data_IF_391647196973
#
_entry.id   IF_391647196973
#
_cell.length_a   1.000
_cell.length_b   1.000
_cell.length_c   1.000
_cell.angle_alpha   90.00
_cell.angle_beta   90.00
_cell.angle_gamma   90.00
#
_symmetry.space_group_name_H-M   'P 1'
#
loop_
_entity.id
_entity.type
_entity.pdbx_description
1 polymer ?
#
# COMPACT_ATOMS: atom_id res chain seq x y z
N UNK A 1 -10.94 13.54 -4.90
CA UNK A 1 -11.40 15.21 -4.68
C UNK A 1 -12.38 15.02 -3.85
N UNK A 2 -13.55 14.79 -4.01
CA UNK A 2 -14.51 15.28 -2.74
C UNK A 2 -14.76 14.74 -1.45
N UNK A 3 -13.30 13.69 -0.97
CA UNK A 3 -12.88 13.78 0.70
C UNK A 3 -11.79 14.49 0.65
N UNK A 4 -10.80 15.05 -0.15
CA UNK A 4 -10.25 16.04 0.10
C UNK A 4 -10.83 17.44 0.80
N UNK A 5 -11.54 17.74 0.16
CA UNK A 5 -12.71 18.93 -0.04
C UNK A 5 -13.67 19.02 1.41
N UNK A 6 -14.05 17.82 1.41
CA UNK A 6 -14.52 17.60 2.88
C UNK A 6 -14.16 17.65 4.10
N UNK A 7 -12.52 17.84 4.18
CA UNK A 7 -11.94 17.35 5.16
C UNK A 7 -11.64 16.59 5.98
N UNK A 8 -11.99 15.63 5.20
CA UNK A 8 -12.28 14.15 5.79
C UNK A 8 -11.33 13.47 5.71
N UNK A 9 -10.14 13.76 4.96
CA UNK A 9 -8.88 12.81 4.64
C UNK A 9 -7.77 13.62 5.59
N UNK A 10 -7.68 12.36 6.75
CA UNK A 10 -6.44 12.24 7.32
C UNK A 10 -5.11 11.74 7.05
N UNK A 11 -4.05 12.36 7.66
CA UNK A 11 -2.69 12.11 7.11
C UNK A 11 -2.55 10.66 8.29
N UNK A 12 -1.65 9.70 7.81
CA UNK A 12 -1.21 8.81 8.63
C UNK A 12 0.81 8.65 8.41
N UNK A 13 0.94 9.43 9.49
CA UNK A 13 1.96 10.23 9.81
C UNK A 13 2.60 9.19 10.66
N UNK A 14 4.28 8.34 9.80
CA UNK A 14 5.09 7.27 10.63
C UNK A 14 6.13 7.35 10.24
N UNK A 15 7.00 6.82 10.99
CA UNK A 15 8.70 7.08 10.47
C UNK A 15 9.00 6.13 9.08
N UNK A 16 9.73 7.02 7.82
CA UNK A 16 9.59 6.53 6.52
C UNK A 16 11.32 7.09 6.45
N UNK A 17 11.52 6.06 5.55
CA UNK A 17 12.90 6.23 5.24
C UNK A 17 12.80 7.20 3.42
N UNK A 18 13.39 8.38 3.31
CA UNK A 18 12.90 9.22 2.38
C UNK A 18 14.01 7.92 0.74
N UNK A 19 15.10 7.06 1.13
CA UNK A 19 15.40 6.37 0.25
C UNK A 19 14.70 4.97 -0.34
N UNK A 20 13.73 4.74 0.86
CA UNK A 20 13.06 3.57 0.46
C UNK A 20 12.09 3.96 -0.90
N UNK A 21 11.46 5.19 -0.47
CA UNK A 21 10.38 6.23 -1.20
C UNK A 21 11.21 6.16 -2.45
N UNK A 22 12.04 6.52 -2.92
CA UNK A 22 12.82 7.36 -4.10
C UNK A 22 13.17 5.85 -4.82
N UNK A 23 13.78 5.06 -4.45
CA UNK A 23 14.16 3.48 -4.85
C UNK A 23 13.03 2.68 -5.21
N UNK A 24 11.72 2.87 -5.07
CA UNK A 24 10.29 2.71 -5.54
C UNK A 24 10.05 3.69 -6.45
N UNK A 25 10.27 4.70 -6.77
CA UNK A 25 10.16 5.94 -7.75
C UNK A 25 10.87 5.50 -8.97
N UNK A 26 11.92 5.26 -8.72
CA UNK A 26 13.02 5.21 -9.87
C UNK A 26 12.70 3.57 -10.14
N UNK A 27 12.52 2.46 -9.71
CA UNK A 27 12.47 1.53 -10.46
C UNK A 27 11.34 1.10 -11.17
N UNK A 28 9.97 1.69 -10.74
CA UNK A 28 8.79 2.48 -11.67
C UNK A 28 8.87 3.00 -13.06
N UNK A 29 10.02 4.23 -12.62
CA UNK A 29 10.47 5.32 -13.94
C UNK A 29 11.54 5.12 -14.98
N UNK A 30 12.34 4.37 -14.52
CA UNK A 30 13.92 4.05 -15.23
C UNK A 30 13.68 3.45 -16.31
N UNK A 31 12.86 2.12 -16.41
CA UNK A 31 12.46 1.05 -17.10
C UNK A 31 11.36 1.95 -18.45
N UNK A 32 10.73 2.74 -17.83
CA UNK A 32 9.67 3.60 -18.84
C UNK A 32 10.52 4.63 -19.59
N UNK A 33 11.20 5.47 -19.00
CA UNK A 33 12.21 6.39 -19.76
C UNK A 33 12.96 5.46 -20.53
N UNK A 34 13.55 4.66 -20.17
CA UNK A 34 14.81 3.54 -21.46
C UNK A 34 13.54 3.58 -22.61
N UNK A 35 12.68 2.78 -22.09
CA UNK A 35 11.65 2.38 -23.40
C UNK A 35 11.59 3.61 -24.27
N UNK A 36 11.48 5.14 -23.58
CA UNK A 36 11.29 6.22 -24.59
C UNK A 36 12.31 6.29 -25.13
N UNK A 37 13.59 6.06 -24.97
CA UNK A 37 14.82 6.78 -25.16
C UNK A 37 15.06 7.87 -24.59
N UNK A 38 14.62 8.53 -23.23
CA UNK A 38 14.94 9.49 -22.51
C UNK A 38 16.42 9.23 -21.63
N UNK A 39 16.69 10.22 -21.60
CA UNK A 39 18.03 10.54 -20.30
C UNK A 39 16.97 10.96 -19.03
N UNK A 40 16.75 9.83 -18.07
CA UNK A 40 16.53 9.89 -16.31
C UNK A 40 17.40 9.44 -15.84
N UNK A 41 17.48 10.98 -14.88
CA UNK A 41 18.56 10.82 -14.19
C UNK A 41 18.21 11.18 -12.46
N UNK A 42 18.17 10.84 -11.54
CA UNK A 42 18.10 11.41 -9.95
C UNK A 42 18.91 11.55 -8.98
N UNK A 43 18.97 12.40 -7.89
CA UNK A 43 20.09 12.46 -7.67
C UNK A 43 19.70 13.51 -6.13
N UNK A 44 20.21 13.07 -4.81
CA UNK A 44 19.85 12.94 -3.86
C UNK A 44 21.18 13.37 -2.94
N UNK A 45 20.34 14.53 -1.94
CA UNK A 45 21.59 15.12 -0.81
C UNK A 45 20.92 15.09 0.19
N UNK A 46 20.52 14.01 0.90
CA UNK A 46 20.03 14.22 2.24
C UNK A 46 20.75 13.63 3.63
N UNK A 47 20.63 14.75 4.09
CA UNK A 47 21.26 13.97 6.02
C UNK A 47 20.46 13.22 6.89
N UNK A 48 19.52 13.74 6.67
CA UNK A 48 18.91 12.90 7.73
C UNK A 48 17.52 11.97 7.05
N UNK A 49 17.83 10.78 6.49
CA UNK A 49 16.42 10.33 5.39
C UNK A 49 15.42 9.36 5.91
N UNK A 50 15.61 9.78 7.81
CA UNK A 50 14.59 9.18 8.57
C UNK A 50 13.61 10.21 8.71
N UNK A 51 12.66 10.42 8.58
CA UNK A 51 11.60 11.41 9.29
C UNK A 51 10.27 11.01 9.04
N UNK A 52 8.97 11.72 9.62
CA UNK A 52 8.29 11.49 10.23
C UNK A 52 7.10 11.79 8.87
N UNK A 53 6.52 10.82 7.93
CA UNK A 53 5.51 11.47 7.02
C UNK A 53 4.55 10.63 6.93
N UNK A 54 3.65 10.52 5.84
CA UNK A 54 2.46 9.91 5.22
C UNK A 54 3.29 9.63 3.70
N UNK A 55 3.92 8.26 3.98
CA UNK A 55 4.21 7.65 3.04
C UNK A 55 3.30 7.71 1.41
N UNK A 56 2.48 6.81 1.81
CA UNK A 56 2.12 6.88 0.09
C UNK A 56 1.52 8.39 -0.05
N UNK A 57 1.20 8.95 0.88
CA UNK A 57 1.01 10.19 0.27
C UNK A 57 1.64 11.51 -0.37
N UNK A 58 3.10 10.64 -0.14
CA UNK A 58 4.70 11.30 -0.47
C UNK A 58 4.95 10.66 -1.48
N UNK A 59 4.73 9.34 -2.02
CA UNK A 59 4.65 8.34 -3.21
C UNK A 59 3.83 8.81 -4.26
N UNK A 60 2.86 9.14 -3.82
CA UNK A 60 1.51 9.92 -4.76
C UNK A 60 2.28 10.97 -5.31
N UNK A 61 2.57 12.07 -4.78
CA UNK A 61 2.54 13.33 -5.27
C UNK A 61 4.01 12.89 -6.21
N UNK A 62 4.88 11.91 -5.93
CA UNK A 62 5.96 12.03 -6.95
C UNK A 62 6.23 11.32 -7.80
N UNK A 63 5.08 10.38 -7.87
CA UNK A 63 4.16 9.44 -9.34
C UNK A 63 3.70 10.14 -10.16
N UNK A 64 2.77 10.88 -9.53
CA UNK A 64 1.61 12.05 -10.78
C UNK A 64 2.70 12.92 -11.25
N UNK A 65 3.92 13.58 -10.72
CA UNK A 65 4.72 14.47 -11.12
C UNK A 65 5.46 14.39 -12.06
N UNK A 66 6.85 12.92 -11.40
CA UNK A 66 7.39 12.26 -12.19
C UNK A 66 6.77 11.75 -13.52
N UNK A 67 5.30 11.00 -13.36
CA UNK A 67 4.33 10.51 -14.19
C UNK A 67 4.17 11.41 -15.66
N UNK A 68 3.82 12.74 -15.02
CA UNK A 68 3.93 13.89 -16.37
C UNK A 68 4.89 14.31 -16.44
N UNK A 69 5.87 14.14 -16.05
CA UNK A 69 7.39 14.47 -17.02
C UNK A 69 7.38 13.68 -17.67
N UNK A 70 7.79 12.24 -17.31
CA UNK A 70 7.65 10.84 -18.55
C UNK A 70 7.31 10.89 -19.30
N UNK A 71 5.57 11.20 -19.65
CA UNK A 71 4.25 11.34 -20.48
C UNK A 71 5.09 12.03 -21.44
N UNK A 72 4.88 13.45 -20.85
CA UNK A 72 5.07 14.72 -21.57
C UNK A 72 6.18 14.75 -22.48
N UNK A 73 7.53 13.87 -22.06
CA UNK A 73 9.10 14.48 -22.29
C UNK A 73 9.13 13.30 -23.79
N UNK A 74 8.90 13.52 -25.23
CA UNK A 74 9.22 12.74 -26.44
C UNK A 74 10.85 12.13 -26.70
N UNK A 75 11.49 13.33 -26.25
CA UNK A 75 12.58 13.06 -26.51
C UNK A 75 13.74 14.02 -25.63
N UNK A 76 14.80 14.18 -25.24
CA UNK A 76 15.88 14.47 -24.06
C UNK A 76 15.80 14.22 -22.71
N UNK A 77 15.70 14.45 -21.78
CA UNK A 77 15.77 14.18 -20.13
C UNK A 77 14.70 14.37 -19.41
N UNK A 78 14.71 13.57 -18.11
CA UNK A 78 13.67 13.82 -16.98
C UNK A 78 14.86 13.92 -15.68
N UNK A 79 14.92 15.01 -15.37
CA UNK A 79 15.68 15.33 -13.87
C UNK A 79 15.18 15.51 -12.48
N UNK A 80 15.90 14.23 -11.73
CA UNK A 80 14.76 14.57 -10.16
C UNK A 80 15.55 14.89 -8.90
N UNK A 81 15.70 15.78 -8.27
CA UNK A 81 16.59 16.23 -7.46
C UNK A 81 16.30 15.99 -6.26
N UNK A 82 16.64 15.66 -5.34
CA UNK A 82 16.21 15.34 -3.73
C UNK A 82 17.15 16.23 -3.07
N UNK A 83 16.45 17.08 -2.37
CA UNK A 83 17.70 17.44 -1.32
C UNK A 83 17.07 17.91 0.02
N UNK A 84 17.83 18.12 1.31
CA UNK A 84 17.94 18.22 2.34
C UNK A 84 18.57 19.63 2.12
N UNK A 85 17.79 20.82 2.22
CA UNK A 85 18.60 22.18 2.57
C UNK A 85 18.56 22.74 3.65
N UNK A 86 17.61 22.29 4.64
CA UNK A 86 18.22 22.46 6.14
C UNK A 86 17.49 21.46 6.65
N UNK A 87 18.04 20.98 8.30
CA UNK A 87 17.58 19.69 9.21
C UNK A 87 15.74 19.87 8.63
N UNK A 88 15.34 18.92 8.13
CA UNK A 88 13.77 18.48 8.23
C UNK A 88 13.33 19.43 7.17
N UNK A 89 14.21 20.20 6.79
CA UNK A 89 13.61 21.09 5.08
C UNK A 89 13.97 20.36 4.19
N UNK A 90 13.22 19.91 3.75
CA UNK A 90 13.63 19.06 2.09
C UNK A 90 12.83 19.19 1.03
N UNK A 91 13.79 19.57 -0.11
CA UNK A 91 13.04 20.04 -1.52
C UNK A 91 13.29 19.08 -2.80
N UNK A 92 11.92 19.23 -3.34
CA UNK A 92 12.12 17.89 -4.67
C UNK A 92 12.14 18.72 -5.72
N UNK A 93 12.54 18.94 -6.65
CA UNK A 93 12.94 19.79 -8.19
C UNK A 93 12.58 18.64 -8.98
N UNK A 94 12.26 18.25 -9.85
CA UNK A 94 11.23 17.93 -11.13
C UNK A 94 11.68 18.35 -12.21
N UNK A 95 12.64 18.52 -12.84
CA UNK A 95 12.64 18.86 -14.30
C UNK A 95 12.68 18.02 -15.69
N UNK A 96 11.55 18.56 -16.65
CA UNK A 96 11.52 17.46 -17.92
C UNK A 96 11.76 18.93 -18.93
N UNK A 97 12.53 18.44 -19.95
CA UNK A 97 12.65 18.96 -21.27
C UNK A 97 11.43 18.58 -22.21
N UNK A 98 10.33 18.75 -22.31
CA UNK A 98 9.12 18.09 -22.58
C UNK A 98 8.59 19.29 -23.26
N UNK A 99 7.24 19.26 -23.79
CA UNK A 99 6.49 20.23 -24.79
C UNK A 99 6.40 21.48 -23.97
N UNK A 100 6.36 21.48 -22.55
CA UNK A 100 6.04 22.68 -21.81
C UNK A 100 4.54 23.20 -21.64
N UNK A 101 4.37 24.19 -20.84
CA UNK A 101 2.91 24.75 -20.85
C UNK A 101 3.17 26.32 -21.08
N UNK A 102 1.93 26.63 -22.05
CA UNK A 102 1.79 28.58 -21.95
C UNK A 102 1.46 29.22 -21.14
N UNK A 103 2.16 30.42 -21.07
CA UNK A 103 1.88 31.11 -20.28
C UNK A 103 0.49 31.97 -20.09
N UNK A 104 -0.26 31.19 -20.36
CA UNK A 104 -1.90 31.55 -20.69
C UNK A 104 -2.36 29.92 -19.84
N UNK A 105 -1.67 29.34 -19.75
CA UNK A 105 -2.71 27.79 -19.11
C UNK A 105 -1.62 27.94 -17.70
N UNK A 106 -0.75 27.68 -17.79
CA UNK A 106 0.18 27.84 -16.21
C UNK A 106 -0.49 28.50 -14.81
N UNK A 107 -1.61 29.23 -14.74
CA UNK A 107 -2.33 29.83 -14.04
C UNK A 107 -3.13 28.60 -13.61
N UNK A 108 -4.04 27.82 -14.36
CA UNK A 108 -4.75 26.84 -14.27
C UNK A 108 -4.30 25.62 -14.00
N UNK A 109 -2.55 25.21 -13.87
CA UNK A 109 -2.39 23.97 -14.07
C UNK A 109 -2.90 22.93 -12.77
N UNK A 110 -3.47 23.84 -12.11
CA UNK A 110 -4.08 23.18 -10.75
C UNK A 110 -5.61 23.09 -10.49
N UNK A 111 -5.70 23.45 -11.66
CA UNK A 111 -7.56 23.67 -11.47
C UNK A 111 -7.70 22.34 -12.05
N UNK A 112 -8.90 21.57 -11.57
CA UNK A 112 -9.43 20.48 -11.87
C UNK A 112 -10.12 20.57 -13.48
N UNK A 113 -9.86 18.94 -13.47
CA UNK A 113 -10.37 18.69 -15.25
C UNK A 113 -9.30 19.54 -16.04
N UNK A 114 -8.44 20.29 -15.89
CA UNK A 114 -7.96 21.29 -16.34
C UNK A 114 -6.77 20.78 -17.68
N UNK A 115 -6.36 21.10 -18.57
CA UNK A 115 -6.13 20.74 -19.74
C UNK A 115 -5.81 21.70 -20.86
N UNK A 116 -4.83 21.63 -21.40
CA UNK A 116 -4.51 22.42 -22.26
C UNK A 116 -4.59 22.09 -23.68
N UNK A 117 -5.67 22.99 -24.28
CA UNK A 117 -6.20 22.66 -25.39
C UNK A 117 -4.90 22.96 -26.43
N UNK A 118 -3.94 22.17 -26.98
CA UNK A 118 -3.10 22.53 -28.06
C UNK A 118 -3.33 21.92 -29.29
N UNK A 119 -3.52 22.68 -30.59
CA UNK A 119 -4.17 23.28 -31.62
C UNK A 119 -3.62 21.72 -32.23
N UNK A 120 -2.30 20.99 -31.74
CA UNK A 120 -1.93 19.90 -32.13
C UNK A 120 -2.59 18.24 -31.81
N UNK A 121 -3.28 17.95 -31.92
CA UNK A 121 -3.92 16.42 -31.76
C UNK A 121 -2.83 15.79 -30.91
N UNK A 122 -2.46 16.31 -30.00
CA UNK A 122 -1.38 15.19 -28.86
C UNK A 122 -2.28 14.30 -28.07
N UNK A 123 -2.80 12.89 -28.90
CA UNK A 123 -3.17 12.15 -28.56
C UNK A 123 -2.57 11.35 -26.83
N UNK A 124 -2.56 12.52 -26.27
CA UNK A 124 -2.37 11.71 -24.75
C UNK A 124 -3.14 11.69 -24.07
N UNK A 125 -3.72 10.66 -23.87
CA UNK A 125 -5.04 10.41 -22.31
C UNK A 125 -4.53 10.90 -21.14
N UNK A 126 -5.61 11.94 -20.37
CA UNK A 126 -4.95 11.89 -19.10
C UNK A 126 -6.83 12.76 -18.58
N UNK A 127 -7.03 12.44 -17.30
CA UNK A 127 -8.21 12.72 -16.78
C UNK A 127 -7.76 14.48 -16.05
N UNK A 128 -6.90 15.24 -16.53
CA UNK A 128 -6.60 16.61 -15.51
C UNK A 128 -6.98 17.04 -14.46
N UNK A 129 -6.90 15.52 -13.74
CA UNK A 129 -6.86 15.81 -12.21
C UNK A 129 -5.69 15.59 -11.53
N UNK A 130 -4.58 14.85 -12.18
CA UNK A 130 -3.15 14.82 -11.48
C UNK A 130 -2.92 15.98 -10.74
N UNK A 131 -2.23 17.24 -11.06
CA UNK A 131 -2.06 18.24 -10.81
C UNK A 131 -3.13 18.42 -9.69
N UNK A 132 -3.85 18.78 -9.64
CA UNK A 132 -5.09 19.13 -8.97
C UNK A 132 -4.84 18.23 -7.39
N UNK A 133 -4.77 17.09 -7.43
CA UNK A 133 -4.16 16.27 -6.30
C UNK A 133 -3.30 16.50 -5.55
N UNK A 134 -2.37 16.22 -6.80
CA UNK A 134 -0.85 17.03 -5.80
C UNK A 134 -1.02 18.15 -5.17
N UNK A 135 -1.62 18.98 -5.82
CA UNK A 135 -1.52 20.24 -5.06
C UNK A 135 -2.15 19.93 -3.75
N UNK A 136 -3.20 19.71 -3.80
CA UNK A 136 -3.86 19.46 -2.62
C UNK A 136 -3.51 18.57 -1.29
N UNK A 137 -2.64 17.34 -2.00
CA UNK A 137 -1.78 16.27 -0.61
C UNK A 137 -0.44 17.70 -0.41
N UNK A 138 0.04 18.05 -1.16
CA UNK A 138 1.13 19.10 -0.58
C UNK A 138 0.20 19.96 0.68
N UNK A 139 -0.61 20.84 0.04
CA UNK A 139 -1.08 21.58 1.01
C UNK A 139 -1.48 20.62 2.37
N UNK A 140 -2.54 19.08 2.37
CA UNK A 140 -2.34 18.59 3.28
C UNK A 140 -1.25 18.26 4.00
N UNK A 141 -0.34 18.04 3.53
CA UNK A 141 1.25 17.74 4.13
C UNK A 141 1.93 19.12 4.14
N UNK A 142 1.48 20.17 4.33
CA UNK A 142 1.94 21.52 4.86
C UNK A 142 3.58 21.99 4.05
N UNK A 143 3.10 21.34 2.69
CA UNK A 143 4.38 21.88 2.13
C UNK A 143 4.03 22.73 0.89
N UNK A 144 4.73 23.06 -0.06
CA UNK A 144 4.38 24.61 -1.42
C UNK A 144 4.60 23.61 -1.84
N UNK A 145 4.33 24.01 -3.40
CA UNK A 145 4.24 23.68 -4.89
C UNK A 145 4.51 24.78 -5.51
N UNK A 146 5.16 24.66 -6.64
CA UNK A 146 5.77 25.84 -7.65
C UNK A 146 5.67 25.52 -8.79
N UNK A 147 5.46 25.75 -10.05
CA UNK A 147 5.75 24.98 -11.32
C UNK A 147 6.43 26.31 -12.29
N UNK A 148 7.13 25.99 -12.90
CA UNK A 148 7.65 27.20 -13.61
C UNK A 148 8.05 26.26 -15.20
N UNK A 149 7.21 26.72 -16.56
CA UNK A 149 7.39 25.67 -17.76
C UNK A 149 7.10 27.10 -18.71
N UNK A 150 7.32 26.49 -19.37
CA UNK A 150 7.79 27.26 -21.17
C UNK A 150 7.77 26.66 -22.40
N UNK A 151 6.86 26.89 -23.15
CA UNK A 151 6.48 26.34 -24.33
C UNK A 151 7.95 25.44 -25.45
N UNK A 152 7.90 23.77 -25.27
CA UNK A 152 9.05 23.65 -25.95
C UNK A 152 10.77 23.56 -25.65
N UNK A 153 10.00 24.26 -23.99
CA UNK A 153 11.10 24.09 -23.07
C UNK A 153 11.44 23.36 -21.70
N UNK A 154 9.95 22.66 -21.45
CA UNK A 154 9.49 21.80 -20.93
C UNK A 154 9.40 22.73 -19.15
N UNK A 155 9.17 21.70 -18.28
CA UNK A 155 8.72 22.06 -17.00
C UNK A 155 9.28 21.75 -15.85
N UNK A 156 9.51 22.55 -14.73
CA UNK A 156 10.30 22.78 -13.74
C UNK A 156 9.24 22.43 -12.49
N UNK A 157 8.96 21.67 -11.99
CA UNK A 157 8.62 21.84 -10.08
C UNK A 157 9.18 21.54 -9.19
N UNK A 158 9.01 22.70 -8.30
CA UNK A 158 9.70 22.35 -6.81
C UNK A 158 9.02 22.58 -6.03
N UNK A 159 8.67 21.38 -5.15
CA UNK A 159 7.84 21.30 -4.05
C UNK A 159 8.74 21.07 -2.73
N UNK A 160 8.40 21.72 -1.48
CA UNK A 160 9.06 22.05 -0.11
C UNK A 160 8.50 21.35 0.77
N UNK A 161 9.21 20.93 1.53
CA UNK A 161 8.54 19.63 2.84
C UNK A 161 9.23 20.27 4.02
N UNK A 162 8.52 20.55 5.28
CA UNK A 162 9.02 20.45 6.71
C UNK A 162 8.34 19.12 7.51
N UNK A 163 9.57 18.28 7.87
CA UNK A 163 9.29 17.05 7.89
C UNK A 163 10.19 16.83 9.40
N UNK A 164 9.10 16.23 10.72
CA UNK A 164 10.06 15.66 11.72
C UNK A 164 10.74 15.16 11.51
N UNK A 165 12.41 15.37 12.41
CA UNK A 165 13.46 14.28 11.77
C UNK A 165 12.97 12.96 12.74
N UNK A 166 13.42 11.48 12.31
CA UNK A 166 13.38 10.45 13.07
C UNK A 166 14.71 9.80 12.72
N UNK A 167 14.70 8.82 13.94
CA UNK A 167 15.93 7.96 14.26
C UNK A 167 15.89 6.45 13.73
N UNK A 168 16.65 6.03 13.17
CA UNK A 168 16.84 4.69 12.77
C UNK A 168 16.17 3.75 13.63
N UNK A 169 16.52 4.04 14.69
CA UNK A 169 15.93 3.28 16.00
C UNK A 169 14.50 3.15 15.93
N UNK A 170 13.61 4.28 15.79
CA UNK A 170 12.25 5.16 15.53
C UNK A 170 11.78 4.09 14.36
N UNK A 171 12.37 3.67 13.42
CA UNK A 171 12.05 3.39 12.19
C UNK A 171 12.29 1.53 12.61
N UNK A 172 12.79 0.96 13.28
CA UNK A 172 12.93 -0.09 13.59
C UNK A 172 11.88 -0.55 14.94
N UNK A 173 11.20 0.89 15.46
CA UNK A 173 10.14 0.59 16.35
C UNK A 173 9.21 0.70 15.70
N UNK A 174 8.87 1.19 14.57
CA UNK A 174 7.20 1.30 13.64
C UNK A 174 7.58 -0.11 12.84
N UNK A 175 8.86 -0.36 12.42
CA UNK A 175 8.75 -1.56 12.02
C UNK A 175 8.92 -2.86 12.99
N UNK A 176 8.63 -2.79 14.38
CA UNK A 176 7.86 -3.91 15.01
C UNK A 176 6.08 -3.62 13.97
N UNK A 177 6.26 -3.32 13.31
CA UNK A 177 5.14 -4.66 12.38
C UNK A 177 4.84 -5.38 12.76
N UNK A 178 4.35 -6.53 13.72
CA UNK A 178 4.26 -7.48 14.09
C UNK A 178 5.08 -8.49 12.82
N UNK A 179 6.16 -9.03 12.80
CA UNK A 179 6.42 -10.13 12.27
C UNK A 179 5.37 -11.46 12.65
N UNK A 180 4.37 -11.35 11.98
CA UNK A 180 3.62 -12.28 11.96
C UNK A 180 4.19 -13.65 11.69
N UNK A 181 4.61 -14.59 12.54
CA UNK A 181 5.41 -15.50 12.46
C UNK A 181 4.05 -16.33 11.51
N UNK A 182 4.14 -16.11 9.69
CA UNK A 182 3.53 -17.02 9.07
C UNK A 182 3.55 -18.53 9.35
N UNK A 183 4.82 -18.79 10.04
CA UNK A 183 5.09 -20.17 9.60
C UNK A 183 3.79 -20.95 10.28
N UNK A 184 3.88 -22.07 9.75
CA UNK A 184 2.51 -22.71 9.49
C UNK A 184 0.85 -22.92 9.17
N UNK A 185 1.04 -21.42 9.19
CA UNK A 185 0.32 -20.84 8.13
C UNK A 185 -0.56 -21.21 6.78
N UNK A 186 -1.84 -21.72 6.51
CA UNK A 186 -2.53 -22.37 5.48
C UNK A 186 -3.14 -21.35 4.78
N UNK A 187 -2.62 -21.44 3.19
CA UNK A 187 -2.90 -20.61 2.10
C UNK A 187 -3.93 -20.80 1.21
N UNK A 188 -4.80 -20.63 0.77
CA UNK A 188 -5.20 -21.71 -0.44
C UNK A 188 -4.90 -20.39 -1.45
N UNK A 189 -4.14 -20.95 -2.44
CA UNK A 189 -3.67 -19.61 -3.70
C UNK A 189 -4.16 -20.30 -5.05
N UNK A 190 -5.12 -19.23 -5.43
CA UNK A 190 -5.83 -19.62 -6.64
C UNK A 190 -5.80 -18.55 -7.41
N UNK A 191 -4.89 -19.39 -8.73
CA UNK A 191 -4.66 -18.90 -9.98
C UNK A 191 -3.88 -19.68 -11.22
N UNK A 192 -4.58 -19.61 -12.13
CA UNK A 192 -4.49 -20.30 -13.34
C UNK A 192 -3.39 -20.43 -14.09
N UNK A 193 -2.57 -19.52 -13.72
CA UNK A 193 -1.23 -19.80 -14.64
C UNK A 193 -0.59 -20.36 -13.67
N UNK A 194 0.16 -21.83 -14.48
CA UNK A 194 1.09 -22.65 -13.56
C UNK A 194 2.48 -21.51 -13.37
N UNK A 195 2.82 -21.00 -14.10
CA UNK A 195 4.92 -20.21 -13.78
C UNK A 195 4.04 -19.12 -12.64
N UNK A 196 2.70 -18.45 -12.76
CA UNK A 196 2.54 -17.24 -11.82
C UNK A 196 2.80 -17.88 -10.04
N UNK A 197 1.98 -19.06 -10.47
CA UNK A 197 1.20 -20.13 -9.16
C UNK A 197 2.69 -20.38 -8.80
N UNK A 198 4.02 -21.39 -9.67
CA UNK A 198 4.96 -21.85 -9.23
C UNK A 198 5.71 -20.95 -8.14
N UNK A 199 5.72 -19.52 -8.93
CA UNK A 199 6.71 -18.09 -8.16
C UNK A 199 5.75 -17.63 -6.66
N UNK A 200 4.46 -17.49 -7.05
CA UNK A 200 4.43 -17.20 -5.73
C UNK A 200 4.27 -18.56 -4.66
N UNK A 201 4.05 -19.74 -5.07
CA UNK A 201 4.25 -20.92 -3.97
C UNK A 201 5.27 -20.81 -3.42
N UNK A 202 6.40 -20.61 -4.33
CA UNK A 202 8.24 -20.79 -4.00
C UNK A 202 8.45 -19.85 -2.69
N UNK A 203 7.87 -18.73 -3.41
CA UNK A 203 8.27 -17.27 -2.29
C UNK A 203 7.52 -17.25 -1.11
N UNK A 204 6.15 -17.65 -0.81
CA UNK A 204 5.32 -18.01 0.38
C UNK A 204 5.88 -18.77 1.65
N UNK A 205 6.48 -20.22 0.45
CA UNK A 205 6.65 -21.37 1.39
C UNK A 205 8.05 -20.70 2.35
N UNK A 206 8.92 -19.86 1.23
CA UNK A 206 9.75 -19.65 1.92
C UNK A 206 10.04 -18.51 3.24
N UNK A 207 8.81 -18.34 3.53
CA UNK A 207 8.23 -17.64 5.07
C UNK A 207 7.28 -18.46 5.78
N UNK A 208 7.33 -19.50 5.23
CA UNK A 208 7.33 -20.36 6.40
C UNK A 208 5.80 -20.76 6.10
N UNK A 209 4.83 -20.26 5.12
CA UNK A 209 3.66 -20.61 4.99
C UNK A 209 2.90 -22.13 4.32
N UNK A 210 2.28 -22.47 4.27
CA UNK A 210 1.86 -23.92 3.95
C UNK A 210 0.80 -23.80 2.46
N UNK A 211 1.26 -23.62 1.50
CA UNK A 211 0.40 -23.16 0.40
C UNK A 211 -0.49 -24.28 -0.51
N UNK A 212 -1.74 -24.16 -0.31
CA UNK A 212 -2.59 -25.37 -1.45
C UNK A 212 -2.69 -24.32 -2.53
N UNK A 213 -2.59 -25.13 -3.98
CA UNK A 213 -3.09 -24.27 -4.78
C UNK A 213 -4.36 -24.86 -5.80
N UNK A 214 -5.00 -24.42 -6.27
CA UNK A 214 -5.76 -24.31 -7.14
C UNK A 214 -6.15 -23.12 -9.02
N UNK A 215 -6.67 -24.09 -9.89
CA UNK A 215 -6.75 -23.23 -10.78
C UNK A 215 -7.90 -22.60 -11.64
N UNK A 216 -8.79 -22.65 -10.57
CA UNK A 216 -9.72 -21.86 -11.14
C UNK A 216 -10.53 -21.20 -10.15
N UNK A 217 -12.37 -20.35 -10.08
CA UNK A 217 -12.31 -20.15 -8.74
C UNK A 217 -13.78 -21.23 -8.34
N UNK A 218 -14.01 -22.37 -9.16
CA UNK A 218 -14.90 -23.48 -8.76
C UNK A 218 -14.25 -24.07 -8.02
N UNK A 219 -12.94 -24.39 -8.50
CA UNK A 219 -11.97 -25.48 -7.22
C UNK A 219 -11.84 -24.51 -6.20
N UNK A 220 -11.61 -22.87 -6.05
CA UNK A 220 -11.57 -22.37 -5.33
C UNK A 220 -12.77 -22.56 -3.82
N UNK A 221 -14.24 -22.18 -4.46
CA UNK A 221 -14.97 -22.55 -3.64
C UNK A 221 -15.57 -23.94 -2.98
N UNK A 222 -14.80 -24.82 -3.75
CA UNK A 222 -15.07 -26.69 -3.15
C UNK A 222 -13.77 -26.39 -1.96
N UNK A 223 -13.05 -26.06 -2.34
CA UNK A 223 -11.22 -26.33 -1.14
C UNK A 223 -11.76 -25.73 -0.17
N UNK A 224 -12.40 -24.05 -0.46
CA UNK A 224 -12.60 -23.78 1.15
C UNK A 224 -14.22 -24.34 1.70
N UNK A 225 -14.71 -25.22 1.45
CA UNK A 225 -15.67 -26.07 1.72
C UNK A 225 -15.23 -27.50 2.85
N UNK A 226 -14.43 -27.81 2.10
CA UNK A 226 -13.51 -29.16 1.91
C UNK A 226 -12.26 -28.86 3.35
N UNK A 227 -11.85 -27.89 3.40
CA UNK A 227 -10.52 -27.24 4.22
C UNK A 227 -10.78 -26.63 4.74
N UNK A 228 -9.91 -26.14 5.88
CA UNK A 228 -9.87 -24.79 6.73
C UNK A 228 -8.85 -24.18 6.10
N UNK A 229 -8.47 -22.45 6.14
CA UNK A 229 -7.80 -21.99 5.62
C UNK A 229 -7.52 -20.51 6.40
N UNK A 230 -6.13 -19.94 6.54
CA UNK A 230 -6.26 -19.12 7.25
C UNK A 230 -6.88 -17.85 6.31
N UNK A 231 -6.36 -17.54 5.30
CA UNK A 231 -6.77 -16.68 3.69
C UNK A 231 -6.81 -17.05 2.42
N UNK A 232 -7.18 -16.66 1.59
CA UNK A 232 -7.42 -17.12 0.29
C UNK A 232 -6.55 -15.92 -0.31
N UNK A 233 -5.59 -16.30 -1.46
CA UNK A 233 -4.85 -15.55 -2.42
C UNK A 233 -5.75 -15.61 -3.80
N UNK A 234 -6.50 -15.06 -4.34
CA UNK A 234 -7.54 -14.88 -5.26
C UNK A 234 -7.25 -14.23 -6.61
N UNK A 235 -6.91 -15.03 -7.59
CA UNK A 235 -6.34 -14.03 -8.86
C UNK A 235 -8.14 -14.05 -9.53
N UNK A 236 -8.07 -12.39 -9.82
CA UNK A 236 -9.62 -11.73 -10.30
C UNK A 236 -9.84 -12.48 -11.67
N UNK A 237 -8.83 -12.64 -12.37
CA UNK A 237 -8.99 -13.66 -13.79
C UNK A 237 -8.45 -14.40 -14.30
N UNK A 238 -9.41 -15.36 -13.91
CA UNK A 238 -9.70 -16.96 -13.97
C UNK A 238 -10.49 -17.68 -14.81
N UNK A 239 -10.50 -18.68 -15.30
CA UNK A 239 -11.19 -19.74 -16.10
C UNK A 239 -12.33 -20.04 -15.12
N UNK A 240 -13.63 -20.73 -16.45
CA UNK A 240 -15.01 -21.41 -15.78
C UNK A 240 -15.65 -20.39 -14.49
N UNK A 241 -14.82 -19.48 -13.19
CA UNK A 241 -15.41 -18.53 -12.46
C UNK A 241 -14.40 -17.57 -12.20
N UNK A 242 -14.69 -16.52 -12.27
CA UNK A 242 -13.66 -15.34 -11.94
C UNK A 242 -13.36 -15.08 -10.50
N UNK A 243 -12.47 -14.85 -9.78
CA UNK A 243 -12.11 -14.34 -8.28
C UNK A 243 -13.50 -13.58 -8.15
N UNK A 244 -14.11 -12.43 -8.95
CA UNK A 244 -15.05 -11.94 -7.77
C UNK A 244 -16.28 -13.04 -7.64
N UNK A 245 -16.80 -13.05 -8.65
CA UNK A 245 -17.73 -14.50 -8.88
C UNK A 245 -17.90 -15.95 -7.44
N UNK A 246 -16.33 -16.21 -7.33
CA UNK A 246 -15.91 -16.93 -6.51
C UNK A 246 -15.94 -16.51 -4.59
N UNK A 247 -15.58 -15.13 -4.81
CA UNK A 247 -16.04 -14.64 -3.59
C UNK A 247 -17.24 -14.20 -3.26
N UNK A 248 -17.80 -14.42 -4.54
CA UNK A 248 -19.29 -14.07 -3.48
C UNK A 248 -20.20 -15.06 -2.91
N UNK A 249 -19.77 -16.24 -3.77
CA UNK A 249 -20.03 -17.69 -3.02
C UNK A 249 -19.63 -18.02 -1.81
N UNK A 250 -18.39 -17.97 -1.77
CA UNK A 250 -17.66 -18.24 -0.42
C UNK A 250 -17.90 -17.35 0.57
N UNK A 251 -18.74 -16.27 0.17
CA UNK A 251 -19.57 -15.58 1.21
C UNK A 251 -20.65 -15.83 1.76
N UNK A 252 -21.60 -16.74 0.78
CA UNK A 252 -22.50 -17.40 1.28
C UNK A 252 -22.26 -18.12 2.65
N UNK A 253 -21.16 -18.75 2.77
CA UNK A 253 -21.08 -19.65 3.88
C UNK A 253 -19.68 -19.47 4.50
N UNK A 254 -18.80 -18.75 4.15
CA UNK A 254 -17.69 -18.38 5.26
C UNK A 254 -17.48 -16.55 5.24
N UNK A 255 -16.58 -16.16 6.63
CA UNK A 255 -15.89 -15.13 6.07
C UNK A 255 -14.16 -15.18 6.30
N UNK A 256 -13.70 -16.13 5.96
CA UNK A 256 -12.90 -16.72 5.52
C UNK A 256 -11.71 -15.42 4.85
N UNK A 257 -10.75 -14.93 5.74
CA UNK A 257 -10.23 -13.28 4.44
C UNK A 257 -9.79 -13.69 3.37
N UNK A 258 -10.10 -12.85 2.39
CA UNK A 258 -9.80 -13.12 0.91
C UNK A 258 -8.95 -11.66 0.22
N UNK A 259 -7.92 -11.92 -0.22
CA UNK A 259 -7.28 -11.39 -0.35
C UNK A 259 -7.14 -11.18 -2.59
N UNK A 260 -7.25 -10.14 -3.00
CA UNK A 260 -7.15 -10.23 -4.95
C UNK A 260 -5.88 -10.50 -5.05
N UNK A 261 -5.63 -10.60 -6.17
CA UNK A 261 -4.20 -10.80 -7.02
C UNK A 261 -4.79 -10.38 -8.60
N UNK A 262 -3.94 -8.95 -8.88
CA UNK A 262 -4.35 -8.06 -10.18
C UNK A 262 -3.57 -7.75 -10.32
N UNK A 263 -3.69 -8.23 -11.91
CA UNK A 263 -2.93 -7.50 -12.59
C UNK A 263 -2.69 -5.83 -12.86
N UNK A 264 -4.26 -5.32 -12.49
CA UNK A 264 -3.91 -3.94 -12.93
C UNK A 264 -4.56 -3.21 -11.03
N UNK A 265 -3.99 -2.18 -11.16
CA UNK A 265 -4.02 -1.85 -9.58
C UNK A 265 -4.46 -0.44 -9.46
N UNK A 266 -5.73 -0.21 -10.56
CA UNK A 266 -6.66 1.13 -10.75
C UNK A 266 -7.81 0.89 -9.49
N UNK A 267 -8.18 1.98 -8.72
CA UNK A 267 -8.96 2.45 -7.67
C UNK A 267 -10.31 1.71 -8.03
N UNK A 268 -10.85 1.71 -9.05
CA UNK A 268 -12.17 0.75 -9.67
C UNK A 268 -12.13 -0.47 -9.63
N UNK A 269 -10.73 -1.48 -9.59
CA UNK A 269 -11.00 -2.77 -9.52
C UNK A 269 -10.70 -3.04 -7.75
N UNK A 270 -10.19 -2.46 -6.86
CA UNK A 270 -9.87 -2.24 -5.44
C UNK A 270 -10.97 -1.77 -5.08
N UNK A 271 -11.96 -0.45 -5.51
CA UNK A 271 -13.62 -0.59 -5.02
C UNK A 271 -14.00 -1.89 -5.27
N UNK A 272 -14.69 -2.88 -6.53
CA UNK A 272 -14.97 -3.74 -6.77
C UNK A 272 -14.56 -4.83 -5.71
N UNK A 273 -13.60 -4.89 -5.55
CA UNK A 273 -12.87 -6.38 -4.89
C UNK A 273 -13.85 -5.94 -3.28
N UNK A 274 -13.50 -4.54 -2.94
CA UNK A 274 -14.07 -4.50 -1.50
C UNK A 274 -15.49 -4.61 -1.49
N UNK A 275 -16.00 -4.17 -2.39
CA UNK A 275 -17.82 -3.90 -2.72
C UNK A 275 -18.01 -5.71 -2.78
N UNK A 276 -17.11 -7.02 -3.02
CA UNK A 276 -17.55 -8.38 -3.18
C UNK A 276 -17.50 -9.00 -1.89
N UNK A 277 -16.25 -8.35 -0.64
CA UNK A 277 -16.08 -8.37 0.19
C UNK A 277 -15.07 -9.44 0.53
N UNK A 278 -14.42 -8.84 -0.22
CA UNK A 278 -12.50 -9.18 -0.21
C UNK A 278 -12.18 -8.38 0.89
N UNK A 279 -11.06 -8.69 1.11
CA UNK A 279 -10.30 -7.93 2.36
C UNK A 279 -8.61 -7.32 2.03
N UNK A 280 -8.36 -7.20 1.06
CA UNK A 280 -7.37 -6.57 0.69
C UNK A 280 -6.74 -7.22 -0.94
N UNK A 281 -6.14 -6.32 -1.64
CA UNK A 281 -5.84 -6.52 -2.81
C UNK A 281 -3.94 -6.47 -2.86
N UNK A 282 -3.05 -7.44 -3.64
CA UNK A 282 -1.65 -7.17 -4.33
C UNK A 282 -2.09 -7.02 -5.69
N UNK A 283 -1.26 -6.26 -6.19
CA UNK A 283 -0.87 -6.11 -7.57
C UNK A 283 0.41 -6.87 -7.98
N UNK A 284 -0.23 -7.38 -9.57
CA UNK A 284 0.97 -8.24 -10.05
C UNK A 284 2.08 -7.41 -10.99
N UNK A 285 3.13 -7.62 -11.23
CA UNK A 285 3.86 -8.69 -10.70
C UNK A 285 3.51 -8.92 -8.82
N UNK A 286 3.83 -10.80 -7.79
CA UNK A 286 4.10 -9.98 -6.87
C UNK A 286 5.34 -10.09 -6.36
N UNK A 287 5.34 -8.51 -5.26
CA UNK A 287 5.87 -8.25 -4.73
C UNK A 287 5.81 -8.47 -2.99
N UNK A 288 6.68 -9.40 -2.74
CA UNK A 288 6.88 -10.01 -1.57
C UNK A 288 6.65 -9.01 0.02
N UNK A 289 6.93 -7.50 -0.50
CA UNK A 289 6.92 -7.03 0.94
C UNK A 289 5.60 -6.19 1.17
N UNK A 290 4.87 -6.47 -0.45
CA UNK A 290 3.53 -5.91 -0.50
C UNK A 290 2.68 -7.30 0.33
N UNK A 291 3.23 -8.18 -0.37
CA UNK A 291 2.51 -9.75 0.30
C UNK A 291 1.86 -9.52 1.52
N UNK A 292 3.49 -9.86 2.00
CA UNK A 292 3.22 -9.76 3.32
C UNK A 292 3.06 -8.52 4.48
N UNK A 293 3.20 -7.27 3.74
CA UNK A 293 2.15 -6.01 4.45
C UNK A 293 0.83 -6.50 4.57
N UNK A 294 0.34 -7.10 3.40
CA UNK A 294 -1.26 -7.02 2.93
C UNK A 294 -1.86 -8.04 3.76
N UNK A 295 -0.70 -9.53 4.17
CA UNK A 295 -1.08 -10.13 4.60
C UNK A 295 -1.04 -10.13 6.15
N UNK A 296 -0.40 -9.29 6.75
CA UNK A 296 -0.39 -8.74 8.03
C UNK A 296 -1.30 -7.86 8.83
N UNK A 297 -2.10 -7.21 7.48
CA UNK A 297 -3.54 -6.84 7.91
C UNK A 297 -4.94 -7.72 7.75
N UNK A 298 -4.71 -8.40 7.02
CA UNK A 298 -5.58 -9.43 7.25
C UNK A 298 -5.53 -10.71 7.67
N UNK A 299 -4.44 -10.63 8.11
CA UNK A 299 -4.63 -11.94 9.56
C UNK A 299 -4.87 -11.50 10.77
N UNK A 300 -6.31 -12.04 10.79
CA UNK A 300 -7.02 -11.31 12.33
C UNK A 300 -6.74 -12.57 13.10
N UNK A 301 -6.17 -11.66 13.79
CA UNK A 301 -6.11 -12.52 15.54
C UNK A 301 -7.14 -12.38 16.22
N UNK A 302 -7.16 -13.48 16.79
CA UNK A 302 -8.87 -13.72 17.54
C UNK A 302 -8.24 -13.65 18.83
N UNK A 303 -9.15 -12.86 20.07
CA UNK A 303 -8.91 -12.97 21.43
C UNK A 303 -8.43 -14.54 21.38
N UNK A 304 -6.76 -14.98 22.24
CA UNK A 304 -6.73 -16.35 22.71
C UNK A 304 -7.61 -16.76 24.03
N UNK A 305 -8.15 -16.08 24.51
CA UNK A 305 -9.46 -16.45 25.04
C UNK A 305 -11.00 -16.80 25.04
N UNK A 306 -11.42 -15.37 24.63
CA UNK A 306 -12.72 -16.35 23.84
C UNK A 306 -13.17 -16.64 22.19
N UNK A 307 -12.28 -16.26 21.48
CA UNK A 307 -12.04 -16.68 20.63
C UNK A 307 -13.14 -15.71 19.46
N UNK A 308 -13.75 -14.84 20.21
CA UNK A 308 -14.68 -14.23 19.54
C UNK A 308 -14.52 -12.91 18.79
N UNK A 309 -13.58 -12.07 19.48
CA UNK A 309 -13.05 -10.78 18.99
C UNK A 309 -11.64 -10.89 18.09
N UNK A 310 -11.45 -10.10 17.39
CA UNK A 310 -10.85 -10.00 16.25
C UNK A 310 -9.97 -8.59 16.76
N UNK A 311 -8.58 -9.19 17.67
CA UNK A 311 -7.67 -7.50 17.61
C UNK A 311 -6.88 -7.18 16.31
N UNK A 312 -7.69 -5.68 16.23
CA UNK A 312 -6.77 -5.04 14.59
C UNK A 312 -5.18 -4.98 14.48
N UNK A 313 -4.79 -5.30 15.22
CA UNK A 313 -3.24 -5.72 15.41
C UNK A 313 -2.66 -7.07 15.97
N UNK A 314 -1.05 -7.49 15.80
CA UNK A 314 -1.37 -8.69 16.06
C UNK A 314 -1.08 -9.16 17.95
N UNK A 315 -0.43 -10.27 18.10
CA UNK A 315 -0.40 -10.20 19.61
C UNK A 315 0.88 -9.06 20.58
N UNK A 316 0.33 -8.47 21.90
CA UNK A 316 1.09 -7.35 22.15
C UNK A 316 0.80 -5.98 21.67
N UNK A 317 -1.09 -5.99 21.49
CA UNK A 317 -1.35 -4.48 20.90
C UNK A 317 -1.57 -3.73 22.05
N UNK A 318 -1.73 -4.33 23.42
CA UNK A 318 -2.87 -3.65 24.49
C UNK A 318 -4.26 -3.70 24.13
N UNK A 319 -4.78 -4.14 23.04
CA UNK A 319 -6.00 -4.06 22.90
C UNK A 319 -6.89 -4.65 23.65
N UNK A 320 -7.75 -4.49 24.35
CA UNK A 320 -9.39 -5.24 25.62
C UNK A 320 -10.04 -5.49 24.19
N UNK A 321 -10.01 -7.14 24.47
CA UNK A 321 -10.93 -7.58 24.15
C UNK A 321 -12.60 -7.20 24.84
N UNK A 322 -13.52 -6.30 23.83
CA UNK A 322 -14.47 -6.02 24.37
C UNK A 322 -15.79 -7.45 24.95
N UNK A 323 -15.32 -8.42 24.28
CA UNK A 323 -16.13 -9.75 24.73
C UNK A 323 -15.85 -10.26 26.00
N UNK A 324 -14.62 -10.29 26.60
CA UNK A 324 -14.05 -11.05 27.01
C UNK A 324 -13.21 -10.38 28.77
N UNK A 325 -12.83 -9.33 28.48
CA UNK A 325 -11.76 -7.97 28.76
C UNK A 325 -10.53 -8.67 28.74
N UNK A 326 -10.32 -9.25 28.11
CA UNK A 326 -8.91 -10.17 27.81
C UNK A 326 -8.35 -8.79 26.79
N UNK A 327 -6.56 -8.36 28.08
CA UNK A 327 -5.77 -7.00 27.14
C UNK A 327 -4.53 -7.98 26.71
N UNK A 328 -4.81 -7.36 25.23
CA UNK A 328 -3.69 -8.27 24.15
C UNK A 328 -2.09 -8.54 24.70
N UNK A 329 -1.61 -9.29 25.61
CA UNK A 329 -0.06 -8.80 26.17
C UNK A 329 0.70 -10.24 25.49
N UNK A 330 1.73 -9.17 24.81
CA UNK A 330 2.83 -10.06 23.88
C UNK A 330 3.61 -11.17 24.82
N UNK A 331 3.74 -10.66 26.56
CA UNK A 331 4.43 -11.80 27.38
C UNK A 331 3.73 -12.59 27.75
N UNK A 332 2.40 -11.86 27.69
CA UNK A 332 1.47 -13.65 28.08
C UNK A 332 1.15 -14.40 27.30
N UNK A 333 1.37 -13.99 26.07
CA UNK A 333 0.98 -14.61 24.40
C UNK A 333 2.32 -15.84 24.41
N UNK A 334 3.35 -15.39 24.70
CA UNK A 334 4.68 -16.04 24.44
C UNK A 334 4.84 -17.47 25.88
N UNK A 335 4.67 -16.73 27.13
CA UNK A 335 4.30 -17.78 28.01
C UNK A 335 2.86 -17.81 28.73
N UNK A 336 2.14 -18.65 28.58
CA UNK A 336 0.55 -18.67 29.01
C UNK A 336 0.45 -18.83 30.21
N UNK A 337 1.54 -19.41 31.22
CA UNK A 337 1.49 -19.21 32.50
C UNK A 337 1.69 -18.16 32.89
N UNK A 338 2.58 -17.13 32.50
CA UNK A 338 2.95 -15.60 33.31
C UNK A 338 1.84 -15.26 33.62
N UNK A 339 1.94 -14.36 34.79
CA UNK A 339 1.38 -14.11 35.67
C UNK A 339 1.38 -12.30 35.89
N UNK A 340 0.49 -11.39 35.95
CA UNK A 340 0.92 -10.13 36.22
C UNK A 340 1.61 -9.34 34.87
N UNK A 341 1.52 -9.00 34.09
CA UNK A 341 1.69 -8.79 32.98
C UNK A 341 0.23 -8.08 32.73
N UNK A 342 -0.16 -7.77 31.38
CA UNK A 342 -1.64 -6.56 31.44
C UNK A 342 -2.69 -6.95 32.03
N UNK A 343 -2.66 -8.49 31.70
CA UNK A 343 -3.99 -8.95 32.61
C UNK A 343 -3.15 -9.48 34.26
N UNK A 344 -4.48 -9.56 35.48
CA UNK A 344 -3.88 -10.21 36.45
C UNK A 344 -3.37 -11.83 36.27
N UNK A 345 -4.17 -12.24 35.67
CA UNK A 345 -4.14 -13.85 35.64
C UNK A 345 -3.71 -14.35 34.23
N UNK A 346 -2.75 -15.26 34.31
CA UNK A 346 -2.35 -15.94 33.47
C UNK A 346 -3.40 -16.27 31.80
N UNK A 347 -2.73 -16.40 31.11
CA UNK A 347 -3.59 -16.57 29.75
C UNK A 347 -4.54 -17.83 30.26
N UNK A 348 -4.14 -18.71 30.70
CA UNK A 348 -4.05 -19.97 30.53
C UNK A 348 -5.54 -20.00 31.88
N UNK A 349 -5.31 -18.93 32.73
CA UNK A 349 -6.20 -19.54 34.28
C UNK A 349 -7.56 -18.50 33.59
N UNK A 350 -7.25 -17.09 32.65
CA UNK A 350 -8.30 -16.32 32.16
C UNK A 350 -8.98 -16.86 31.16
N UNK A 351 -8.88 -17.83 30.54
CA UNK A 351 -9.19 -19.26 29.42
C UNK A 351 -10.27 -19.97 30.34
N UNK A 352 -9.45 -20.57 31.13
CA UNK A 352 -10.43 -21.89 32.26
C UNK A 352 -11.42 -20.58 32.87
N UNK A 353 -11.13 -19.62 33.54
CA UNK A 353 -12.26 -18.79 34.43
C UNK A 353 -13.57 -18.68 32.96
N UNK A 354 -13.26 -18.05 31.71
CA UNK A 354 -13.92 -17.61 30.99
C UNK A 354 -14.92 -18.65 30.41
N UNK A 355 -14.52 -20.34 30.16
CA UNK A 355 -15.21 -20.74 29.86
C UNK A 355 -16.02 -21.44 31.09
N UNK A 356 -15.72 -21.36 32.48
CA UNK A 356 -16.18 -22.27 33.35
C UNK A 356 -17.64 -20.90 33.44
N UNK A 357 -17.34 -19.88 33.36
CA UNK A 357 -18.54 -18.86 33.22
C UNK A 357 -19.91 -18.83 31.75
N UNK A 358 -19.60 -19.21 31.22
CA UNK A 358 -20.35 -19.65 29.62
C UNK A 358 -20.36 -20.72 29.20
N UNK A 359 -20.06 -21.99 30.33
CA UNK A 359 -20.89 -23.01 29.80
C UNK A 359 -22.26 -22.83 31.18
#
# INVERSE_FOLDING_TARGET
MARIESGKETLNIKVCNIYDIIESLNSVFEKQAEQKGLTYQCTTKIQHPYVYCDQIKFEEILLNIVGNSVKYTKKGMVLIQIEETESGHFQCMIQDTGIGMSEAYLPHAFEDFSREKSGTQTSVKGTGLGLAIVKSLVELMNGTIEISSQVNQGTTTRIKFQFEIASENELENNQETNIIDFKGKHILLAEDNDLNAEIAMTVLTDYGLIVDRVSDGVACVKQVKEKEYDVVLMDIQMPNMDGYQATQKIREFSDIPIVAMTANAFEEDKQKALSVGMNGYIAKPIDMDKVIKTLSNVFVFKCPVCGKYTFQSGPGSYEICPVCGWEDDKAQYKDPNLKGGANRFSLKEYKEQYEKNHQ
#
